data_IF_025605951510
#
_entry.id   IF_025605951510
#
_cell.length_a   1.000
_cell.length_b   1.000
_cell.length_c   1.000
_cell.angle_alpha   90.00
_cell.angle_beta   90.00
_cell.angle_gamma   90.00
#
_symmetry.space_group_name_H-M   'P 1'
#
loop_
_entity.id
_entity.type
_entity.pdbx_description
1 polymer ?
#
# COMPACT_ATOMS: atom_id res chain seq x y z
N UNK A 1 -34.14 -21.94 1.87
CA UNK A 1 -34.35 -21.51 1.55
C UNK A 1 -33.87 -21.47 0.93
N UNK A 2 -33.78 -22.04 0.57
CA UNK A 2 -33.52 -21.72 -0.01
C UNK A 2 -33.52 -21.53 -0.93
N UNK A 3 -33.43 -21.13 -1.06
CA UNK A 3 -33.51 -20.85 -1.81
C UNK A 3 -33.18 -20.44 -2.22
N UNK A 4 -33.45 -20.55 -2.43
CA UNK A 4 -33.79 -20.42 -3.35
C UNK A 4 -32.96 -20.54 -4.34
N UNK A 5 -32.43 -20.49 -3.92
CA UNK A 5 -32.40 -20.40 -4.54
C UNK A 5 -31.90 -21.36 -5.69
N UNK A 6 -32.46 -20.97 -6.19
CA UNK A 6 -32.50 -21.35 -7.12
C UNK A 6 -32.88 -20.50 -7.93
N UNK A 7 -33.59 -20.58 -8.02
CA UNK A 7 -34.42 -19.44 -8.60
C UNK A 7 -33.51 -17.94 -8.63
N UNK A 8 -33.53 -18.74 -8.26
CA UNK A 8 -32.64 -17.95 -8.83
C UNK A 8 -32.66 -17.58 -9.93
N UNK A 9 -32.28 -17.65 -10.27
CA UNK A 9 -32.32 -17.92 -11.08
C UNK A 9 -31.69 -17.14 -12.15
N UNK A 10 -31.72 -17.01 -13.02
CA UNK A 10 -31.22 -16.37 -14.08
C UNK A 10 -30.49 -14.77 -13.85
N UNK A 11 -31.47 -14.01 -13.71
CA UNK A 11 -31.01 -12.42 -12.86
C UNK A 11 -29.97 -12.66 -11.86
N UNK A 12 -30.27 -13.76 -10.95
CA UNK A 12 -29.53 -14.13 -10.08
C UNK A 12 -27.78 -14.96 -10.28
N UNK A 13 -27.94 -15.53 -11.76
CA UNK A 13 -26.90 -16.26 -11.85
C UNK A 13 -25.89 -15.09 -12.44
N UNK A 14 -26.47 -14.21 -13.36
CA UNK A 14 -25.66 -12.99 -14.32
C UNK A 14 -24.80 -12.45 -12.97
N UNK A 15 -25.24 -12.15 -12.12
CA UNK A 15 -25.03 -10.98 -11.13
C UNK A 15 -23.74 -12.14 -10.19
N UNK A 16 -23.99 -13.36 -9.79
CA UNK A 16 -23.31 -14.16 -9.30
C UNK A 16 -21.87 -14.70 -10.36
N UNK A 17 -22.16 -14.83 -11.17
CA UNK A 17 -21.24 -14.71 -12.05
C UNK A 17 -19.82 -13.50 -12.10
N UNK A 18 -20.65 -12.28 -12.24
CA UNK A 18 -20.30 -10.82 -11.78
C UNK A 18 -19.42 -10.79 -10.67
N UNK A 19 -20.21 -11.01 -9.74
CA UNK A 19 -20.03 -11.07 -8.45
C UNK A 19 -18.46 -11.56 -8.54
N UNK A 20 -18.26 -13.18 -8.99
CA UNK A 20 -17.16 -14.27 -8.53
C UNK A 20 -16.33 -13.66 -9.65
N UNK A 21 -16.25 -13.05 -10.69
CA UNK A 21 -15.19 -12.08 -11.68
C UNK A 21 -14.41 -11.67 -10.57
N UNK A 22 -15.51 -10.65 -9.89
CA UNK A 22 -14.75 -9.30 -9.45
C UNK A 22 -14.13 -10.32 -7.89
N UNK A 23 -14.27 -10.98 -7.39
CA UNK A 23 -13.91 -11.81 -6.21
C UNK A 23 -12.85 -12.37 -7.17
N UNK A 24 -12.61 -13.35 -7.53
CA UNK A 24 -11.59 -13.48 -8.60
C UNK A 24 -10.43 -12.33 -8.82
N UNK A 25 -10.46 -11.52 -9.38
CA UNK A 25 -10.02 -10.77 -9.92
C UNK A 25 -9.34 -9.64 -8.42
N UNK A 26 -9.65 -9.74 -7.41
CA UNK A 26 -9.55 -8.78 -6.34
C UNK A 26 -8.31 -9.68 -5.76
N UNK A 27 -8.58 -10.68 -5.25
CA UNK A 27 -8.64 -12.10 -4.57
C UNK A 27 -6.39 -12.29 -5.56
N UNK A 28 -7.05 -12.57 -6.68
CA UNK A 28 -5.85 -12.40 -7.43
C UNK A 28 -4.80 -10.91 -6.76
N UNK A 29 -5.14 -10.29 -7.12
CA UNK A 29 -4.22 -8.75 -7.13
C UNK A 29 -3.97 -8.38 -5.23
N UNK A 30 -4.67 -9.44 -4.56
CA UNK A 30 -4.47 -9.59 -3.24
C UNK A 30 -2.83 -10.34 -3.00
N UNK A 31 -3.32 -11.25 -3.45
CA UNK A 31 -2.24 -11.95 -4.12
C UNK A 31 -0.72 -11.56 -4.42
N UNK A 32 -0.80 -11.13 -5.55
CA UNK A 32 -0.05 -10.38 -5.93
C UNK A 32 0.90 -9.06 -5.22
N UNK A 33 -0.12 -8.21 -4.94
CA UNK A 33 0.38 -7.12 -3.58
C UNK A 33 1.08 -7.93 -2.40
N UNK A 34 0.78 -9.54 -2.01
CA UNK A 34 1.19 -9.92 -0.71
C UNK A 34 2.81 -10.55 -0.95
N UNK A 35 2.87 -11.17 -2.45
CA UNK A 35 4.43 -11.35 -2.79
C UNK A 35 5.30 -10.39 -3.35
N UNK A 36 4.68 -8.68 -3.77
CA UNK A 36 5.31 -7.97 -3.95
C UNK A 36 6.04 -7.43 -2.22
N UNK A 37 4.90 -7.61 -1.19
CA UNK A 37 5.10 -7.00 -0.14
C UNK A 37 6.68 -7.71 0.56
N UNK A 38 6.56 -8.95 0.27
CA UNK A 38 7.61 -9.85 0.57
C UNK A 38 8.98 -9.79 0.18
N UNK A 39 9.02 -9.93 -1.56
CA UNK A 39 9.98 -9.26 -2.16
C UNK A 39 10.21 -7.73 -1.83
N UNK A 40 9.80 -6.94 -1.46
CA UNK A 40 10.22 -5.42 -0.74
C UNK A 40 10.53 -5.78 0.53
N UNK A 41 10.44 -6.69 1.12
CA UNK A 41 10.46 -6.54 2.52
C UNK A 41 11.90 -7.86 2.48
N UNK A 42 12.17 -8.42 1.39
CA UNK A 42 13.68 -9.01 1.43
C UNK A 42 15.16 -8.03 1.26
N UNK A 43 14.44 -6.93 0.18
CA UNK A 43 14.83 -6.09 -0.33
C UNK A 43 15.94 -5.59 1.00
N UNK A 44 14.69 -4.85 1.92
CA UNK A 44 15.17 -4.27 3.01
C UNK A 44 16.00 -4.74 4.01
N UNK A 45 16.04 -6.38 3.87
CA UNK A 45 17.07 -7.24 4.54
C UNK A 45 17.78 -7.13 4.30
N UNK A 46 18.38 -7.33 2.90
CA UNK A 46 19.31 -7.13 2.31
C UNK A 46 19.96 -6.04 2.20
N UNK A 47 19.22 -4.95 2.05
CA UNK A 47 19.83 -3.68 2.77
C UNK A 47 20.61 -3.54 4.11
N UNK A 48 19.75 -4.01 5.10
CA UNK A 48 20.29 -3.98 6.52
C UNK A 48 21.39 -5.02 6.45
N UNK A 49 21.75 -6.25 5.95
CA UNK A 49 22.61 -7.03 5.99
C UNK A 49 24.07 -6.19 5.39
N UNK A 50 23.91 -5.45 4.72
CA UNK A 50 24.74 -4.75 3.68
C UNK A 50 25.14 -3.32 4.81
N UNK A 51 24.71 -3.02 5.62
CA UNK A 51 25.37 -2.15 6.85
C UNK A 51 24.00 -1.06 6.75
N UNK A 52 23.01 -0.73 6.25
CA UNK A 52 22.18 0.58 5.29
C UNK A 52 21.34 0.35 6.66
N UNK A 53 20.82 1.33 6.98
CA UNK A 53 19.62 1.69 8.11
C UNK A 53 18.29 1.84 7.51
N UNK A 54 17.69 0.93 8.15
CA UNK A 54 16.51 0.71 7.10
C UNK A 54 15.66 1.82 7.54
N UNK A 55 15.12 2.45 8.69
CA UNK A 55 14.53 3.37 8.69
C UNK A 55 15.10 5.05 8.30
N UNK A 56 15.84 4.89 7.71
CA UNK A 56 16.48 6.34 6.97
C UNK A 56 16.01 5.95 5.44
N UNK A 57 16.53 4.72 4.58
CA UNK A 57 16.00 4.15 3.76
C UNK A 57 14.29 4.17 3.13
N UNK A 58 13.86 3.97 3.94
CA UNK A 58 12.27 4.20 4.21
C UNK A 58 11.97 5.55 3.80
N UNK A 59 12.69 6.30 5.38
CA UNK A 59 12.67 7.90 4.75
C UNK A 59 12.92 8.61 3.36
N UNK A 60 14.02 7.94 2.71
CA UNK A 60 14.48 8.65 1.67
C UNK A 60 13.67 7.98 0.60
N UNK A 61 13.06 7.04 0.51
CA UNK A 61 12.11 6.72 -0.18
C UNK A 61 10.77 7.29 -0.52
N UNK A 62 10.16 7.87 0.55
CA UNK A 62 9.56 8.54 1.05
C UNK A 62 9.60 10.24 0.41
N UNK A 63 11.15 10.33 0.67
CA UNK A 63 11.14 11.71 0.02
C UNK A 63 11.10 11.96 -1.19
N UNK A 64 11.93 11.22 -2.07
CA UNK A 64 11.54 10.60 -3.22
C UNK A 64 10.38 10.67 -4.15
N UNK A 65 9.45 10.20 -3.44
CA UNK A 65 7.90 10.57 -3.82
C UNK A 65 7.47 11.88 -3.79
N UNK A 66 7.69 12.80 -3.21
CA UNK A 66 7.77 14.26 -3.22
C UNK A 66 8.16 15.29 -4.16
N UNK A 67 7.99 16.67 -4.08
CA UNK A 67 8.12 17.24 -4.44
C UNK A 67 9.14 18.09 -4.22
N UNK A 68 10.14 18.87 -4.80
CA UNK A 68 11.04 19.67 -3.85
C UNK A 68 10.46 20.45 -3.37
N UNK A 69 9.62 21.02 -3.71
CA UNK A 69 8.74 22.76 -3.20
C UNK A 69 8.37 21.89 -2.22
N UNK A 70 7.48 21.11 -1.77
CA UNK A 70 7.02 20.54 -0.89
C UNK A 70 7.76 19.64 0.50
N UNK A 71 8.96 19.50 -0.07
CA UNK A 71 10.03 19.21 0.98
C UNK A 71 10.52 20.45 1.66
N UNK A 72 11.26 21.01 0.92
CA UNK A 72 11.05 22.56 1.26
C UNK A 72 10.47 23.31 2.51
N UNK A 73 8.73 23.24 1.40
CA UNK A 73 8.21 23.87 2.66
C UNK A 73 8.30 23.14 4.03
N UNK A 74 8.29 21.60 4.07
CA UNK A 74 8.09 21.24 5.24
C UNK A 74 9.22 21.34 5.92
N UNK A 75 10.21 21.35 6.09
CA UNK A 75 11.30 21.71 6.24
C UNK A 75 11.36 23.23 6.67
N UNK A 76 11.21 23.94 6.28
CA UNK A 76 11.16 25.10 6.90
C UNK A 76 10.05 25.35 7.86
N UNK A 77 8.86 24.54 7.99
CA UNK A 77 7.75 24.51 8.73
C UNK A 77 8.23 23.95 9.94
N UNK A 78 9.24 22.81 10.05
CA UNK A 78 9.46 22.33 11.09
C UNK A 78 10.54 23.11 12.04
N UNK A 79 11.45 23.69 11.37
CA UNK A 79 12.54 24.89 11.48
C UNK A 79 11.87 25.72 12.30
N UNK A 80 10.54 26.22 12.21
CA UNK A 80 9.63 27.28 13.02
C UNK A 80 9.42 26.74 14.04
N UNK A 81 8.77 25.62 13.61
CA UNK A 81 8.38 24.82 14.73
C UNK A 81 9.48 24.57 16.29
N UNK A 82 10.15 24.02 15.91
CA UNK A 82 11.72 23.89 16.71
C UNK A 82 12.15 25.01 17.62
N UNK A 83 12.26 25.90 16.91
CA UNK A 83 12.87 27.66 17.39
C UNK A 83 11.23 27.85 18.53
N UNK A 84 10.15 27.09 17.96
CA UNK A 84 8.78 27.29 18.67
C UNK A 84 9.07 27.65 19.99
N UNK A 85 9.73 25.69 19.88
CA UNK A 85 10.04 24.92 21.64
C UNK A 85 11.69 25.40 21.88
N UNK A 86 12.06 25.91 21.39
CA UNK A 86 13.50 26.32 22.16
C UNK A 86 14.57 25.08 21.38
N UNK A 87 14.38 24.51 20.57
CA UNK A 87 15.66 23.37 20.46
C UNK A 87 16.51 24.05 19.08
#
# INVERSE_FOLDING_TARGET
MALDATSEDKPTNVAGERLRSIVDRIERLEEERKALGSDIKDIYSEAKSAGFDVKVLRQLIRIRKQEPAEIEEQETLLDVYRRAIGM
#
